data_IF_858585949865
#
_entry.id   IF_858585949865
#
_cell.length_a   1.000
_cell.length_b   1.000
_cell.length_c   1.000
_cell.angle_alpha   90.00
_cell.angle_beta   90.00
_cell.angle_gamma   90.00
#
_symmetry.space_group_name_H-M   'P 1'
#
loop_
_entity.id
_entity.type
_entity.pdbx_description
1 polymer ?
#
# COMPACT_ATOMS: atom_id res chain seq x y z
N UNK A 1 -42.41 -38.17 -58.66
CA UNK A 1 -42.08 -37.12 -58.75
C UNK A 1 -41.79 -35.83 -57.25
N UNK A 2 -43.00 -35.26 -57.18
CA UNK A 2 -43.60 -34.46 -56.34
C UNK A 2 -42.94 -34.68 -54.85
N UNK A 3 -42.67 -35.73 -54.54
CA UNK A 3 -42.53 -36.04 -52.94
C UNK A 3 -41.40 -35.90 -52.66
N UNK A 4 -39.78 -35.93 -53.03
CA UNK A 4 -38.79 -35.73 -53.00
C UNK A 4 -38.51 -34.28 -52.45
N UNK A 5 -39.20 -33.50 -53.66
CA UNK A 5 -38.84 -32.04 -53.88
C UNK A 5 -39.52 -31.38 -52.70
N UNK A 6 -40.63 -31.81 -51.86
CA UNK A 6 -40.95 -31.15 -50.47
C UNK A 6 -40.27 -31.66 -49.63
N UNK A 7 -39.71 -32.91 -49.27
CA UNK A 7 -38.74 -33.40 -47.90
C UNK A 7 -37.50 -32.33 -48.11
N UNK A 8 -37.01 -31.93 -49.33
CA UNK A 8 -35.59 -31.20 -49.50
C UNK A 8 -36.36 -30.00 -49.25
N UNK A 9 -37.64 -29.14 -49.01
CA UNK A 9 -37.85 -28.00 -48.84
C UNK A 9 -38.37 -27.70 -47.65
N UNK A 10 -38.81 -29.05 -46.71
CA UNK A 10 -38.87 -29.01 -45.38
C UNK A 10 -37.25 -29.28 -44.68
N UNK A 11 -36.84 -29.80 -44.90
CA UNK A 11 -35.15 -30.23 -44.31
C UNK A 11 -34.19 -28.73 -44.42
N UNK A 12 -34.60 -27.90 -45.68
CA UNK A 12 -34.07 -27.03 -45.79
C UNK A 12 -34.91 -25.58 -44.95
N UNK A 13 -36.05 -25.56 -45.23
CA UNK A 13 -36.34 -24.51 -44.27
C UNK A 13 -36.32 -24.55 -42.30
N UNK A 14 -36.12 -26.13 -41.94
CA UNK A 14 -35.93 -26.22 -40.38
C UNK A 14 -34.55 -26.07 -40.19
N UNK A 15 -33.43 -25.94 -41.51
CA UNK A 15 -32.32 -25.92 -40.90
C UNK A 15 -32.34 -24.43 -41.02
N UNK A 16 -32.52 -23.40 -41.75
CA UNK A 16 -32.52 -21.84 -41.44
C UNK A 16 -32.98 -21.52 -40.32
N UNK A 17 -34.05 -22.38 -39.72
CA UNK A 17 -34.96 -21.73 -38.79
C UNK A 17 -33.95 -22.06 -37.40
N UNK A 18 -33.22 -22.99 -37.56
CA UNK A 18 -32.30 -23.32 -36.37
C UNK A 18 -31.42 -22.41 -36.73
N UNK A 19 -30.50 -22.32 -37.53
CA UNK A 19 -29.94 -20.83 -37.40
C UNK A 19 -30.36 -19.65 -37.31
N UNK A 20 -31.19 -19.46 -36.91
CA UNK A 20 -32.01 -18.16 -36.59
C UNK A 20 -32.35 -18.39 -34.91
N UNK A 21 -32.34 -19.16 -34.33
CA UNK A 21 -32.76 -19.68 -32.83
C UNK A 21 -31.46 -19.88 -32.05
N UNK A 22 -30.14 -19.60 -32.50
CA UNK A 22 -29.02 -19.91 -32.10
C UNK A 22 -29.07 -18.59 -30.54
N UNK A 23 -28.97 -18.81 -29.45
CA UNK A 23 -28.82 -17.83 -28.32
C UNK A 23 -27.64 -17.04 -29.06
N UNK A 24 -27.77 -15.99 -29.01
CA UNK A 24 -26.96 -14.81 -29.07
C UNK A 24 -25.74 -14.84 -27.94
N UNK A 25 -24.48 -15.65 -28.08
CA UNK A 25 -23.91 -15.27 -27.28
C UNK A 25 -23.37 -14.22 -26.76
N UNK A 26 -23.71 -13.54 -25.79
CA UNK A 26 -23.89 -12.16 -25.31
C UNK A 26 -22.35 -12.09 -25.12
N UNK A 27 -21.32 -12.26 -25.94
CA UNK A 27 -19.38 -11.57 -25.95
C UNK A 27 -20.11 -10.76 -24.77
N UNK A 28 -19.32 -10.79 -23.34
CA UNK A 28 -19.13 -9.72 -22.18
C UNK A 28 -18.55 -8.82 -22.81
N UNK A 29 -19.10 -7.45 -23.04
CA UNK A 29 -18.30 -6.36 -23.38
C UNK A 29 -16.67 -6.42 -23.00
N UNK A 30 -15.94 -6.38 -23.54
CA UNK A 30 -14.73 -6.41 -23.37
C UNK A 30 -14.71 -4.69 -22.27
N UNK A 31 -15.03 -4.45 -20.84
CA UNK A 31 -14.66 -3.53 -19.79
C UNK A 31 -13.48 -3.33 -20.62
N UNK A 32 -13.47 -2.71 -21.14
CA UNK A 32 -11.39 -2.06 -21.35
C UNK A 32 -11.41 -1.70 -19.78
N UNK A 33 -10.34 -2.57 -19.34
CA UNK A 33 -10.03 -2.44 -18.27
C UNK A 33 -8.96 -1.17 -18.47
N UNK A 34 -9.06 0.14 -17.62
CA UNK A 34 -8.56 1.55 -17.96
C UNK A 34 -6.91 1.06 -18.03
N UNK A 35 -6.34 1.47 -18.43
CA UNK A 35 -4.75 0.85 -18.55
C UNK A 35 -4.49 1.13 -17.14
N UNK A 36 -4.18 -0.24 -16.64
CA UNK A 36 -3.18 0.44 -15.35
C UNK A 36 -2.22 1.47 -15.58
N UNK A 37 -2.48 2.27 -14.72
CA UNK A 37 -1.82 3.78 -14.73
C UNK A 37 -0.47 3.30 -14.24
N UNK A 38 0.75 3.48 -14.97
CA UNK A 38 1.97 2.78 -13.88
C UNK A 38 2.57 3.41 -12.96
N UNK A 39 1.82 3.21 -11.72
CA UNK A 39 1.90 3.62 -10.23
C UNK A 39 3.47 3.72 -10.05
N UNK A 40 3.83 4.78 -10.43
CA UNK A 40 5.47 5.03 -9.39
C UNK A 40 5.75 4.49 -8.33
N UNK A 41 7.20 4.04 -8.66
CA UNK A 41 7.18 3.65 -7.35
C UNK A 41 7.13 3.77 -5.82
N UNK A 42 7.04 5.13 -5.78
CA UNK A 42 7.05 5.90 -4.86
C UNK A 42 5.47 6.11 -4.35
N UNK A 43 4.47 6.49 -5.07
CA UNK A 43 3.30 6.17 -4.98
C UNK A 43 2.81 4.67 -4.45
N UNK A 44 3.97 3.37 -5.09
CA UNK A 44 3.28 2.42 -4.37
C UNK A 44 3.52 2.20 -3.08
N UNK A 45 4.89 2.43 -2.78
CA UNK A 45 5.61 2.84 -1.18
C UNK A 45 4.49 3.45 -0.42
N UNK A 46 4.35 4.48 -0.71
CA UNK A 46 3.20 5.62 0.13
C UNK A 46 1.68 4.53 0.17
N UNK A 47 1.10 4.01 -0.88
CA UNK A 47 -0.02 3.51 -0.72
C UNK A 47 0.38 2.25 0.05
N UNK A 48 1.07 1.51 0.48
CA UNK A 48 1.56 0.76 1.37
C UNK A 48 1.60 1.20 3.27
N UNK A 49 2.17 2.36 3.16
CA UNK A 49 2.30 2.79 3.93
C UNK A 49 0.66 3.24 4.68
N UNK A 50 0.03 4.16 3.84
CA UNK A 50 -1.46 4.29 3.74
C UNK A 50 -2.42 2.90 4.05
N UNK A 51 -1.99 1.70 3.23
CA UNK A 51 -2.44 0.83 4.02
C UNK A 51 -2.64 -0.23 5.28
N UNK A 52 -1.15 -0.12 5.31
CA UNK A 52 -1.07 -0.44 6.79
C UNK A 52 -1.27 0.48 8.03
N UNK A 53 -1.80 1.93 7.83
CA UNK A 53 -2.30 2.48 8.71
C UNK A 53 -3.56 2.51 8.60
N UNK A 54 -4.65 2.00 7.67
CA UNK A 54 -5.53 1.74 7.70
C UNK A 54 -6.12 0.61 8.16
N UNK A 55 -5.29 -0.38 7.89
CA UNK A 55 -5.67 -1.76 8.64
C UNK A 55 -5.44 -1.77 9.91
N UNK A 56 -3.76 -1.70 10.63
CA UNK A 56 -3.34 -1.77 11.41
C UNK A 56 -2.92 -0.43 12.83
N UNK A 57 -3.48 0.78 12.09
CA UNK A 57 -2.57 2.38 12.74
C UNK A 57 -3.27 1.75 14.07
N UNK A 58 -4.18 1.51 14.73
CA UNK A 58 -4.98 1.97 16.01
C UNK A 58 -4.23 0.45 16.64
N UNK A 59 -3.18 -0.31 16.24
CA UNK A 59 -2.71 -1.39 16.70
C UNK A 59 -1.29 -1.27 17.07
N UNK A 60 -1.19 -1.47 19.18
CA UNK A 60 0.41 -0.98 19.50
C UNK A 60 1.17 -2.32 19.50
N UNK A 61 2.22 -1.70 18.26
CA UNK A 61 2.98 -2.85 18.15
C UNK A 61 4.82 -2.10 18.90
N UNK A 62 4.40 -0.65 18.78
CA UNK A 62 6.13 -0.51 19.64
C UNK A 62 5.76 -0.24 20.76
N UNK A 63 6.66 -1.32 21.76
CA UNK A 63 6.52 -0.94 23.17
C UNK A 63 7.34 -0.68 24.58
N UNK A 64 7.38 -0.02 25.25
CA UNK A 64 8.13 0.91 25.86
C UNK A 64 9.32 1.59 25.32
N UNK A 65 9.40 2.63 24.35
CA UNK A 65 9.51 3.50 24.21
C UNK A 65 10.20 4.10 24.82
N UNK A 66 11.48 5.26 24.64
CA UNK A 66 12.18 5.95 25.85
C UNK A 66 11.02 7.16 25.22
N UNK A 67 10.76 7.85 26.27
CA UNK A 67 10.39 9.40 26.31
C UNK A 67 11.22 10.36 26.60
N UNK A 68 10.91 11.27 27.10
CA UNK A 68 11.52 12.19 28.15
C UNK A 68 11.34 11.94 29.42
N UNK A 69 13.00 12.17 29.66
CA UNK A 69 12.87 11.59 30.93
C UNK A 69 13.39 10.16 31.33
N UNK A 70 13.04 9.18 32.41
CA UNK A 70 12.91 7.92 32.31
C UNK A 70 11.76 7.14 31.89
N UNK A 71 11.15 8.14 31.45
CA UNK A 71 9.64 7.38 30.81
C UNK A 71 9.76 6.90 29.78
N UNK A 72 8.71 5.67 29.78
CA UNK A 72 8.62 4.79 28.26
C UNK A 72 7.29 4.71 28.15
N UNK A 73 6.72 4.62 26.72
CA UNK A 73 5.74 5.15 25.72
C UNK A 73 5.40 3.69 25.24
N UNK A 74 3.91 3.29 25.23
CA UNK A 74 3.68 2.11 24.35
C UNK A 74 3.08 3.36 22.73
N UNK A 75 3.19 2.75 21.80
CA UNK A 75 2.84 3.63 20.68
C UNK A 75 2.56 2.30 20.02
N UNK A 76 1.13 2.92 18.83
CA UNK A 76 0.37 2.22 18.03
C UNK A 76 1.29 2.56 16.59
N UNK A 77 1.04 1.78 15.60
CA UNK A 77 1.50 2.28 14.42
C UNK A 77 1.45 3.71 13.70
N UNK A 78 -0.06 3.76 14.01
CA UNK A 78 -0.07 5.35 13.64
C UNK A 78 0.69 6.25 13.89
N UNK A 79 1.13 6.46 15.46
CA UNK A 79 1.89 7.10 15.96
C UNK A 79 3.17 7.12 15.60
N UNK A 80 3.84 6.12 15.88
CA UNK A 80 4.62 5.67 15.35
C UNK A 80 5.31 5.90 14.23
N UNK A 81 4.40 5.71 13.17
CA UNK A 81 4.86 6.54 11.56
C UNK A 81 4.31 7.66 11.65
N UNK A 82 3.64 8.94 12.44
CA UNK A 82 3.44 9.81 12.62
C UNK A 82 4.87 10.63 13.02
N UNK A 83 5.55 10.09 14.33
CA UNK A 83 6.31 10.99 14.85
C UNK A 83 7.96 10.47 13.82
N UNK A 84 7.88 9.30 13.31
CA UNK A 84 8.88 8.85 12.74
C UNK A 84 9.17 9.79 11.32
N UNK A 85 7.80 10.36 10.84
CA UNK A 85 8.29 11.06 9.36
C UNK A 85 8.26 12.39 9.91
N UNK A 86 7.75 12.88 11.38
CA UNK A 86 8.02 14.55 11.67
C UNK A 86 9.68 14.88 11.75
N UNK A 87 10.01 13.72 12.48
CA UNK A 87 11.87 13.79 12.84
C UNK A 87 12.34 14.54 11.92
N UNK A 88 12.28 13.56 10.31
CA UNK A 88 13.18 13.67 9.24
C UNK A 88 11.82 15.16 8.49
N UNK A 89 11.01 15.64 8.68
CA UNK A 89 10.52 16.77 8.41
C UNK A 89 9.78 16.59 6.61
N UNK A 90 9.57 14.52 6.68
CA UNK A 90 9.23 14.04 5.43
C UNK A 90 7.62 14.21 5.84
N UNK A 91 7.06 13.97 4.71
CA UNK A 91 5.49 13.87 4.01
C UNK A 91 5.03 12.93 3.14
N UNK A 92 3.92 12.58 3.13
CA UNK A 92 3.41 11.59 2.55
C UNK A 92 3.14 12.78 1.06
N UNK A 93 2.96 12.78 0.03
CA UNK A 93 2.72 13.35 -1.50
C UNK A 93 1.30 13.38 -1.86
N UNK A 94 0.96 11.92 -1.25
CA UNK A 94 -0.37 12.22 -1.61
C UNK A 94 -1.52 12.57 -0.44
N UNK A 95 -2.05 13.26 -0.84
CA UNK A 95 -2.94 14.52 0.03
C UNK A 95 -3.91 13.71 0.86
N UNK A 96 -4.52 12.79 0.32
CA UNK A 96 -5.46 11.56 1.05
C UNK A 96 -4.74 10.82 1.66
N UNK A 97 -3.42 10.19 1.62
CA UNK A 97 -2.72 9.54 2.71
C UNK A 97 -2.13 10.38 3.75
N UNK A 98 -1.93 11.79 3.57
CA UNK A 98 -1.58 12.49 4.57
C UNK A 98 -2.81 12.53 5.47
N UNK A 99 -4.02 13.03 5.23
CA UNK A 99 -4.83 13.02 5.75
C UNK A 99 -5.59 11.85 6.63
N UNK A 100 -4.96 10.89 6.01
CA UNK A 100 -5.33 9.35 6.94
C UNK A 100 -4.31 8.84 7.59
N UNK A 101 -3.31 9.38 7.37
CA UNK A 101 -2.41 9.41 8.67
C UNK A 101 -2.70 10.53 9.63
N UNK A 102 -2.97 11.90 9.39
CA UNK A 102 -3.19 12.85 10.13
C UNK A 102 -4.67 12.56 11.23
N UNK A 103 -5.57 12.05 10.30
CA UNK A 103 -6.60 11.71 11.43
C UNK A 103 -6.30 10.13 12.57
N UNK A 104 -5.90 9.26 11.73
CA UNK A 104 -4.95 8.23 12.54
C UNK A 104 -4.62 8.56 13.86
N UNK A 105 -3.78 9.54 13.69
CA UNK A 105 -2.64 10.13 15.04
C UNK A 105 -3.51 10.80 15.35
N UNK A 106 -4.84 11.61 15.38
CA UNK A 106 -5.52 12.33 16.22
C UNK A 106 -6.29 11.32 17.33
N UNK A 107 -6.72 10.51 16.38
CA UNK A 107 -7.66 9.37 17.17
C UNK A 107 -7.15 8.16 17.71
N UNK A 108 -5.62 8.30 17.34
CA UNK A 108 -5.16 7.14 18.61
C UNK A 108 -5.49 7.11 19.98
N UNK A 109 -5.62 8.08 20.49
CA UNK A 109 -5.66 7.91 22.18
C UNK A 109 -7.23 7.78 22.28
N UNK A 110 -7.78 7.77 21.81
CA UNK A 110 -9.31 7.70 21.76
C UNK A 110 -9.64 6.54 22.10
N UNK A 111 -10.69 5.96 23.02
CA UNK A 111 -10.92 4.74 23.97
C UNK A 111 -11.35 4.04 22.44
N UNK A 112 -10.90 2.76 22.61
CA UNK A 112 -11.78 1.66 21.47
C UNK A 112 -11.52 2.13 19.90
N UNK A 113 -10.65 2.90 19.32
CA UNK A 113 -10.18 3.35 18.48
C UNK A 113 -10.10 2.08 17.86
N UNK A 114 -10.45 1.81 16.42
CA UNK A 114 -9.95 0.81 15.51
C UNK A 114 -10.07 1.41 13.85
N UNK A 115 -8.95 1.74 13.56
CA UNK A 115 -8.43 2.54 12.60
C UNK A 115 -9.32 2.01 11.15
N UNK A 116 -9.39 0.67 11.09
CA UNK A 116 -10.17 -0.07 9.88
C UNK A 116 -11.71 0.32 9.83
N UNK A 117 -12.31 0.30 10.91
CA UNK A 117 -13.64 0.76 11.21
C UNK A 117 -13.75 1.91 11.00
N UNK A 118 -12.58 2.92 11.30
CA UNK A 118 -13.49 4.32 11.23
C UNK A 118 -12.67 5.08 9.90
N UNK A 119 -11.61 4.61 8.89
CA UNK A 119 -11.91 4.89 7.95
C UNK A 119 -12.56 4.17 6.67
N UNK A 120 -13.31 2.59 7.10
CA UNK A 120 -13.88 2.60 5.47
C UNK A 120 -15.35 3.16 6.13
N UNK A 121 -15.89 3.61 7.27
CA UNK A 121 -16.99 4.35 7.70
C UNK A 121 -17.14 5.66 7.57
N UNK A 122 -15.91 6.47 7.29
CA UNK A 122 -15.45 7.81 7.47
C UNK A 122 -16.24 8.72 6.87
N UNK A 123 -16.58 9.82 7.46
CA UNK A 123 -17.47 11.04 6.45
C UNK A 123 -17.22 11.20 5.14
N UNK A 124 -16.09 11.84 4.34
CA UNK A 124 -15.55 11.78 3.40
C UNK A 124 -15.31 10.69 2.70
N UNK A 125 -15.59 10.94 1.33
CA UNK A 125 -16.52 10.22 0.46
C UNK A 125 -15.01 9.64 -0.38
N UNK A 126 -14.09 10.24 -0.23
CA UNK A 126 -12.94 10.09 -1.43
C UNK A 126 -11.91 9.44 -0.02
N UNK A 127 -12.13 9.51 1.40
CA UNK A 127 -11.10 8.74 2.25
C UNK A 127 -11.63 7.15 2.38
N UNK A 128 -13.14 7.43 2.52
CA UNK A 128 -14.18 5.89 2.30
C UNK A 128 -13.78 5.18 1.81
N UNK A 129 -13.70 5.48 0.38
CA UNK A 129 -13.09 4.87 -1.04
C UNK A 129 -11.90 3.92 -1.12
N UNK A 130 -10.91 5.26 -0.59
CA UNK A 130 -9.65 4.29 -0.63
C UNK A 130 -9.23 3.72 0.50
N UNK A 131 -10.05 4.46 1.71
CA UNK A 131 -9.60 2.91 2.47
C UNK A 131 -10.75 1.74 2.00
N UNK A 132 -11.27 1.66 1.76
CA UNK A 132 -12.37 0.68 1.19
C UNK A 132 -11.37 -0.50 0.39
N UNK A 133 -10.45 0.55 -0.82
CA UNK A 133 -9.42 -0.46 -1.79
C UNK A 133 -8.48 -0.91 -0.72
N UNK A 134 -7.71 -0.13 0.47
CA UNK A 134 -6.54 -0.73 0.72
C UNK A 134 -7.24 -1.62 2.00
N UNK A 135 -8.30 -1.56 2.09
CA UNK A 135 -8.64 -2.94 3.51
C UNK A 135 -8.47 -3.80 2.62
N UNK A 136 -9.25 -4.44 1.38
CA UNK A 136 -8.90 -5.49 0.88
C UNK A 136 -7.47 -6.14 0.65
N UNK A 137 -6.89 -7.39 1.43
CA UNK A 137 -5.50 -7.99 1.35
C UNK A 137 -5.89 -9.28 0.29
N UNK A 138 -5.39 -8.87 -0.96
CA UNK A 138 -4.65 -9.27 -1.99
C UNK A 138 -4.31 -11.25 -1.69
N UNK A 139 -4.20 -11.29 -0.41
CA UNK A 139 -3.11 -12.52 -0.10
C UNK A 139 -4.12 -13.30 0.61
N UNK A 140 -5.55 -13.09 0.99
CA UNK A 140 -6.13 -13.31 2.02
C UNK A 140 -7.28 -14.51 0.99
N UNK A 141 -7.46 -14.43 -0.36
CA UNK A 141 -8.21 -15.38 -1.08
C UNK A 141 -7.11 -16.44 -1.48
N UNK A 142 -6.12 -16.25 -0.73
CA UNK A 142 -5.63 -18.05 -0.82
C UNK A 142 -5.09 -18.66 0.65
N UNK A 143 -5.92 -17.92 1.66
CA UNK A 143 -5.85 -18.90 3.15
C UNK A 143 -7.34 -20.35 3.06
N UNK A 144 -6.95 -21.32 2.32
CA UNK A 144 -7.86 -22.60 2.98
C UNK A 144 -7.58 -22.44 4.48
N UNK A 145 -9.18 -22.32 5.12
CA UNK A 145 -9.28 -22.63 6.18
C UNK A 145 -8.67 -23.78 6.61
N UNK A 146 -7.69 -24.37 7.25
CA UNK A 146 -7.23 -25.26 8.54
C UNK A 146 -8.12 -25.14 9.51
N UNK A 147 -8.78 -26.27 9.86
CA UNK A 147 -9.64 -26.96 11.25
C UNK A 147 -8.41 -26.01 12.06
N UNK A 148 -9.54 -25.05 12.66
CA UNK A 148 -9.02 -24.24 13.71
C UNK A 148 -8.91 -24.67 15.40
N UNK A 149 -7.42 -25.56 14.99
CA UNK A 149 -7.11 -26.48 16.56
C UNK A 149 -7.36 -25.70 17.53
N UNK A 150 -8.05 -26.05 18.51
CA UNK A 150 -7.76 -25.24 19.70
C UNK A 150 -6.69 -24.90 20.55
N UNK A 151 -6.02 -23.40 20.50
CA UNK A 151 -5.27 -23.13 20.78
C UNK A 151 -5.28 -22.96 22.40
N UNK A 152 -4.48 -23.43 23.09
CA UNK A 152 -4.41 -23.09 24.83
C UNK A 152 -4.02 -20.75 24.56
N UNK A 153 -4.40 -20.94 25.88
CA UNK A 153 -3.99 -19.39 26.51
C UNK A 153 -2.94 -19.13 26.00
N UNK A 154 -1.92 -19.56 26.45
CA UNK A 154 -0.01 -19.92 26.36
C UNK A 154 0.01 -19.26 24.76
N UNK A 155 -0.22 -20.29 23.35
CA UNK A 155 -0.40 -20.26 22.55
C UNK A 155 -0.96 -19.56 21.89
N UNK A 156 -1.86 -18.79 22.14
CA UNK A 156 -2.67 -17.56 21.92
C UNK A 156 -1.86 -16.31 22.30
N UNK A 157 -1.25 -16.28 23.47
CA UNK A 157 -0.62 -14.95 23.67
C UNK A 157 0.68 -14.87 22.78
N UNK A 158 1.37 -15.90 22.57
CA UNK A 158 2.70 -16.36 22.32
C UNK A 158 2.36 -16.39 20.79
N UNK A 159 0.98 -16.01 19.98
CA UNK A 159 0.64 -15.85 18.46
C UNK A 159 0.40 -14.39 18.37
N UNK A 160 0.06 -13.81 19.36
CA UNK A 160 -0.43 -11.85 19.54
C UNK A 160 1.18 -11.58 19.63
N UNK A 161 2.04 -12.15 20.93
CA UNK A 161 3.37 -11.22 20.50
C UNK A 161 4.28 -11.47 19.00
N UNK A 162 4.19 -12.61 18.53
CA UNK A 162 4.89 -12.84 17.52
C UNK A 162 4.31 -11.88 16.12
N UNK A 163 2.75 -11.26 16.19
CA UNK A 163 1.97 -10.33 15.38
C UNK A 163 2.43 -9.26 15.26
N UNK A 164 2.95 -8.56 17.15
CA UNK A 164 3.27 -7.45 17.09
C UNK A 164 4.74 -6.98 16.90
N UNK A 165 5.69 -8.28 17.10
CA UNK A 165 6.90 -8.24 16.14
C UNK A 165 7.06 -7.94 14.88
N UNK A 166 6.36 -8.84 14.19
CA UNK A 166 6.14 -8.96 13.45
C UNK A 166 5.57 -7.44 12.38
N UNK A 167 4.76 -6.85 12.99
CA UNK A 167 4.16 -5.77 12.36
C UNK A 167 5.08 -4.62 12.49
N UNK A 168 5.66 -4.63 13.92
CA UNK A 168 6.78 -3.82 14.26
C UNK A 168 7.46 -3.86 13.10
N UNK A 169 8.29 -4.83 12.80
CA UNK A 169 9.18 -5.39 11.67
C UNK A 169 9.03 -4.48 9.88
N UNK A 170 7.49 -4.61 10.15
CA UNK A 170 7.46 -4.78 8.57
C UNK A 170 7.07 -3.04 8.37
N UNK A 171 6.49 -2.53 9.45
CA UNK A 171 6.77 -1.02 9.74
C UNK A 171 7.58 -0.47 9.71
N UNK A 172 8.99 -0.92 10.30
CA UNK A 172 10.12 -0.18 10.23
C UNK A 172 10.78 -0.41 8.68
N UNK A 173 10.52 -1.50 8.23
CA UNK A 173 11.00 -1.54 7.34
C UNK A 173 10.33 -0.88 5.69
N UNK A 174 9.27 -0.85 6.21
CA UNK A 174 8.10 0.07 4.96
C UNK A 174 8.61 2.01 5.01
N UNK A 175 8.93 2.39 6.34
CA UNK A 175 9.39 3.34 6.33
C UNK A 175 10.86 3.69 5.46
N UNK A 176 11.86 2.71 6.09
CA UNK A 176 13.32 2.70 5.24
C UNK A 176 12.84 2.78 3.94
N UNK A 177 12.16 1.79 3.33
CA UNK A 177 11.78 1.83 1.59
C UNK A 177 11.41 3.17 1.29
N UNK A 178 10.02 3.54 2.39
CA UNK A 178 9.83 5.21 1.93
C UNK A 178 11.18 5.93 1.74
N UNK A 179 12.01 6.58 3.00
CA UNK A 179 13.08 6.90 3.12
C UNK A 179 13.84 6.76 2.05
N UNK A 180 14.36 5.73 1.29
CA UNK A 180 15.44 5.50 -0.17
C UNK A 180 14.21 5.96 -0.95
N UNK A 181 13.52 5.76 -1.33
CA UNK A 181 12.47 6.41 -2.40
C UNK A 181 12.50 7.81 -2.36
N UNK A 182 12.45 8.77 -1.13
CA UNK A 182 12.34 10.07 -1.32
C UNK A 182 14.17 10.24 -1.46
N UNK A 183 15.10 9.70 -0.78
CA UNK A 183 16.32 10.00 -0.90
C UNK A 183 16.84 9.93 -2.42
N UNK A 184 16.12 9.33 -3.09
CA UNK A 184 16.58 8.61 -4.80
C UNK A 184 15.94 9.86 -5.54
N UNK A 185 14.50 10.24 -5.25
CA UNK A 185 14.02 11.40 -5.77
C UNK A 185 14.51 12.46 -5.81
N UNK A 186 15.34 13.05 -4.28
CA UNK A 186 15.99 14.10 -4.42
C UNK A 186 17.64 14.09 -4.90
N UNK A 187 18.02 13.42 -5.02
CA UNK A 187 19.51 12.84 -5.35
C UNK A 187 19.13 13.15 -7.34
N UNK A 188 18.04 12.64 -7.56
CA UNK A 188 17.81 12.99 -9.46
C UNK A 188 17.68 14.32 -9.76
N UNK A 189 16.90 15.16 -8.46
CA UNK A 189 16.18 16.89 -8.72
C UNK A 189 17.86 16.86 -8.88
N UNK A 190 18.66 16.93 -7.70
CA UNK A 190 19.79 17.60 -7.32
C UNK A 190 20.40 17.25 -8.89
N UNK A 191 20.95 15.95 -9.45
CA UNK A 191 21.40 15.92 -10.44
C UNK A 191 20.87 16.72 -11.81
N UNK A 192 19.46 17.46 -12.04
CA UNK A 192 19.05 18.34 -12.93
C UNK A 192 19.39 19.50 -12.34
N UNK A 193 19.37 20.31 -11.28
CA UNK A 193 19.74 21.37 -10.62
C UNK A 193 21.17 21.57 -11.08
N UNK A 194 21.82 20.58 -10.75
CA UNK A 194 23.44 20.71 -10.99
C UNK A 194 24.29 21.08 -12.35
N UNK A 195 22.84 20.13 -13.49
CA UNK A 195 23.25 20.41 -14.90
C UNK A 195 22.55 21.60 -15.39
N UNK A 196 21.60 22.20 -14.69
CA UNK A 196 21.50 23.75 -14.50
C UNK A 196 21.97 24.63 -14.36
N UNK A 197 23.08 24.32 -13.33
CA UNK A 197 23.81 25.65 -12.48
C UNK A 197 24.93 25.09 -13.23
N UNK A 198 25.34 25.00 -14.60
CA UNK A 198 27.08 25.01 -15.23
C UNK A 198 27.27 26.37 -15.29
N UNK A 199 26.46 27.04 -15.28
CA UNK A 199 27.21 28.81 -15.88
C UNK A 199 27.40 29.50 -14.22
N UNK A 200 26.92 29.08 -12.63
CA UNK A 200 27.11 29.22 -11.88
C UNK A 200 27.65 28.17 -10.99
N UNK A 201 29.06 28.70 -10.88
CA UNK A 201 30.23 27.81 -10.12
C UNK A 201 30.10 27.66 -8.84
N UNK A 202 29.96 28.81 -8.26
CA UNK A 202 29.52 28.98 -6.70
C UNK A 202 28.33 28.53 -6.39
N UNK A 203 26.99 28.27 -6.81
CA UNK A 203 25.54 27.43 -6.79
C UNK A 203 25.91 26.04 -7.28
N UNK A 204 26.77 25.54 -8.58
CA UNK A 204 27.15 24.21 -8.69
C UNK A 204 27.56 23.58 -7.43
N UNK A 205 28.98 23.85 -7.11
CA UNK A 205 29.29 23.44 -6.12
C UNK A 205 29.02 23.23 -4.65
N UNK A 206 27.76 24.51 -4.24
CA UNK A 206 27.01 23.98 -2.99
C UNK A 206 25.85 22.59 -3.06
N UNK A 207 25.76 22.41 -4.83
CA UNK A 207 24.81 21.42 -4.95
C UNK A 207 25.68 20.38 -5.17
N UNK A 208 26.92 20.01 -5.45
CA UNK A 208 27.43 19.49 -5.31
C UNK A 208 28.03 18.62 -4.00
N UNK A 209 28.29 19.57 -3.48
CA UNK A 209 28.24 19.00 -1.68
C UNK A 209 26.56 18.27 -1.44
N UNK A 210 25.65 18.81 -1.58
CA UNK A 210 24.25 18.71 -0.78
C UNK A 210 24.25 17.06 -1.52
N UNK A 211 24.11 16.86 -2.86
CA UNK A 211 24.38 15.70 -3.48
C UNK A 211 25.23 14.68 -2.82
N UNK A 212 26.33 14.71 -2.49
CA UNK A 212 27.05 13.80 -2.11
C UNK A 212 26.84 13.59 -0.88
N UNK A 213 26.26 14.53 0.43
CA UNK A 213 26.01 14.42 1.35
C UNK A 213 24.86 13.16 1.10
N UNK A 214 23.52 13.28 0.29
CA UNK A 214 22.26 12.81 0.11
C UNK A 214 23.03 11.47 -0.36
N UNK A 215 24.01 11.23 -1.38
CA UNK A 215 24.32 9.51 -1.52
C UNK A 215 24.98 8.94 -0.20
N UNK A 216 25.66 9.65 0.66
CA UNK A 216 26.11 8.81 2.30
C UNK A 216 24.44 8.62 2.57
N UNK A 217 23.70 9.21 2.78
CA UNK A 217 22.01 9.22 3.40
C UNK A 217 21.42 7.72 2.88
N UNK A 218 21.61 7.74 1.44
CA UNK A 218 21.51 6.36 0.77
C UNK A 218 21.80 5.28 1.05
N UNK A 219 23.48 5.12 1.29
CA UNK A 219 24.28 3.86 1.15
C UNK A 219 23.96 3.68 2.51
N UNK A 220 23.63 4.62 3.59
CA UNK A 220 23.35 4.05 4.83
C UNK A 220 21.68 3.41 5.31
N UNK A 221 20.75 4.06 4.43
CA UNK A 221 19.63 2.71 4.23
C UNK A 221 19.68 1.77 3.49
N UNK A 222 20.70 1.75 2.67
CA UNK A 222 20.53 0.72 1.68
C UNK A 222 21.50 -0.64 2.44
N UNK A 223 22.52 -0.33 3.30
CA UNK A 223 22.89 -1.22 3.94
C UNK A 223 21.78 -1.71 4.99
N UNK A 224 21.54 -0.63 6.18
CA UNK A 224 19.90 -1.69 6.85
C UNK A 224 18.97 -2.07 6.24
N UNK A 225 18.70 -1.80 5.05
CA UNK A 225 17.65 -2.54 4.28
C UNK A 225 18.20 -4.01 3.41
N UNK A 226 19.72 -3.63 3.17
CA UNK A 226 20.40 -5.40 3.26
C UNK A 226 20.33 -6.14 4.14
N UNK A 227 20.77 -5.52 5.71
CA UNK A 227 21.17 -6.61 6.93
C UNK A 227 19.94 -6.79 7.64
N UNK A 228 18.48 -6.14 6.74
CA UNK A 228 17.66 -6.79 7.50
C UNK A 228 17.30 -8.01 6.54
N UNK A 229 18.03 -8.61 5.20
CA UNK A 229 16.87 -9.88 4.83
C UNK A 229 18.13 -10.96 4.94
N UNK A 230 19.12 -10.68 5.90
CA UNK A 230 19.78 -11.65 5.90
C UNK A 230 19.81 -12.69 7.56
N UNK A 231 18.68 -11.73 8.28
CA UNK A 231 18.25 -12.18 9.59
C UNK A 231 16.51 -12.88 8.99
#
# INVERSE_FOLDING_TARGET
>A
MNRVIREQKESKNSEARREQEAPQVVTPTNVMAAPASSVSPQEKVERMLAQMIVRDGSKVAFRNIPAAGDATIDLTVAQYIYYDLQADHLALSNPLYARILDDAFRHSADEGFDSLQYFVHHSDIDICKVAAELSVDQLQLIKNEEPKKKLTADEVKALQLEAEERLRVDTVHLLLDFRMDYTERRLKQLGDEINAAVSDPARMASLLKEYADMQKVRNAYAQKLGNNIIR
#
